data_IF_860265248335
#
_entry.id   IF_860265248335
#
_cell.length_a   1.000
_cell.length_b   1.000
_cell.length_c   1.000
_cell.angle_alpha   90.00
_cell.angle_beta   90.00
_cell.angle_gamma   90.00
#
_symmetry.space_group_name_H-M   'P 1'
#
loop_
_entity.id
_entity.type
_entity.pdbx_description
1 polymer ?
#
# COMPACT_ATOMS: atom_id res chain seq x y z
N UNK A 1 -46.78 -48.30 -25.27
CA UNK A 1 -45.75 -47.55 -26.22
C UNK A 1 -46.70 -47.00 -27.41
N UNK A 2 -46.81 -45.43 -26.96
CA UNK A 2 -45.69 -44.73 -27.42
C UNK A 2 -45.68 -43.31 -27.22
N UNK A 3 -45.19 -42.26 -26.81
CA UNK A 3 -45.06 -41.27 -26.49
C UNK A 3 -44.77 -40.36 -27.81
N UNK A 4 -45.59 -39.29 -28.68
CA UNK A 4 -44.58 -38.72 -29.53
C UNK A 4 -44.72 -37.45 -29.19
N UNK A 5 -44.48 -36.66 -28.16
CA UNK A 5 -43.55 -35.43 -28.65
C UNK A 5 -44.51 -33.75 -28.71
N UNK A 6 -44.61 -33.32 -27.97
CA UNK A 6 -44.83 -31.95 -27.80
C UNK A 6 -43.48 -31.34 -27.84
N UNK A 7 -42.75 -30.24 -29.37
CA UNK A 7 -42.01 -29.92 -29.36
C UNK A 7 -42.08 -28.53 -29.09
N UNK A 8 -41.71 -27.97 -27.59
CA UNK A 8 -41.91 -26.64 -27.44
C UNK A 8 -41.10 -26.28 -27.84
N UNK A 9 -41.08 -24.67 -29.50
CA UNK A 9 -40.42 -24.04 -29.86
C UNK A 9 -40.16 -22.80 -28.83
N UNK A 10 -38.90 -23.40 -27.88
CA UNK A 10 -38.51 -21.52 -27.34
C UNK A 10 -37.62 -21.12 -28.43
N UNK A 11 -38.07 -20.14 -29.11
CA UNK A 11 -37.54 -19.31 -29.87
C UNK A 11 -36.79 -18.02 -28.86
N UNK A 12 -36.00 -17.98 -27.98
CA UNK A 12 -35.30 -16.81 -27.25
C UNK A 12 -34.44 -16.20 -28.95
N UNK A 13 -35.50 -15.07 -28.90
CA UNK A 13 -34.75 -13.59 -29.77
C UNK A 13 -33.71 -13.31 -28.11
N UNK A 14 -32.64 -13.70 -28.84
CA UNK A 14 -31.37 -12.78 -28.53
C UNK A 14 -31.15 -12.08 -28.80
N UNK A 15 -32.02 -10.80 -28.46
CA UNK A 15 -31.65 -9.58 -28.54
C UNK A 15 -30.07 -9.00 -28.67
N UNK A 16 -28.95 -9.51 -29.16
CA UNK A 16 -28.01 -8.84 -29.13
C UNK A 16 -27.88 -7.10 -28.92
N UNK A 17 -28.75 -6.49 -28.42
CA UNK A 17 -28.52 -5.63 -28.46
C UNK A 17 -26.56 -5.07 -28.65
N UNK A 18 -26.03 -4.52 -29.72
CA UNK A 18 -25.01 -4.11 -29.46
C UNK A 18 -24.76 -3.17 -28.05
N UNK A 19 -24.01 -3.71 -27.54
CA UNK A 19 -23.82 -2.44 -26.50
C UNK A 19 -22.43 -1.59 -27.12
N UNK A 20 -23.07 -0.85 -27.69
CA UNK A 20 -22.43 0.49 -28.08
C UNK A 20 -22.09 0.86 -26.81
N UNK A 21 -20.92 0.54 -25.90
CA UNK A 21 -20.09 0.95 -24.69
C UNK A 21 -20.01 2.82 -25.32
N UNK A 22 -20.74 3.57 -24.60
CA UNK A 22 -20.51 5.01 -24.76
C UNK A 22 -19.40 5.13 -25.05
N UNK A 23 -18.48 5.02 -25.68
CA UNK A 23 -17.00 5.61 -26.23
C UNK A 23 -17.82 7.77 -25.90
N UNK A 24 -17.79 8.13 -24.83
CA UNK A 24 -18.16 8.97 -24.50
C UNK A 24 -17.09 9.03 -23.09
N UNK A 25 -16.43 10.08 -22.68
CA UNK A 25 -16.21 10.87 -21.58
C UNK A 25 -14.68 10.88 -21.39
N UNK A 26 -14.45 12.38 -21.61
CA UNK A 26 -12.81 12.67 -20.62
C UNK A 26 -12.99 11.67 -19.04
N UNK A 27 -11.47 11.14 -19.02
CA UNK A 27 -11.10 10.36 -17.92
C UNK A 27 -11.30 11.63 -16.49
N UNK A 28 -11.74 11.51 -15.58
CA UNK A 28 -12.32 12.60 -14.56
C UNK A 28 -10.96 12.27 -13.81
N UNK A 29 -9.99 13.41 -13.19
CA UNK A 29 -8.62 13.83 -12.31
C UNK A 29 -8.11 12.47 -11.67
N UNK A 30 -9.72 12.18 -10.65
CA UNK A 30 -9.81 11.10 -9.93
C UNK A 30 -9.11 9.22 -10.64
N UNK A 31 -9.96 9.13 -11.62
CA UNK A 31 -9.98 8.39 -12.22
C UNK A 31 -8.96 8.17 -13.24
N UNK A 32 -7.91 9.26 -13.52
CA UNK A 32 -6.65 9.06 -14.11
C UNK A 32 -5.46 8.98 -12.94
N UNK A 33 -6.27 10.08 -11.74
CA UNK A 33 -4.79 9.40 -10.59
C UNK A 33 -5.01 7.63 -10.12
N UNK A 34 -6.18 7.08 -9.89
CA UNK A 34 -6.48 5.72 -9.52
C UNK A 34 -5.52 4.37 -10.85
N UNK A 35 -5.45 5.31 -12.19
CA UNK A 35 -4.96 4.66 -13.50
C UNK A 35 -3.19 4.92 -12.81
N UNK A 36 -2.99 6.15 -12.46
CA UNK A 36 -1.37 5.81 -12.43
C UNK A 36 -0.86 5.07 -11.22
N UNK A 37 -1.89 5.29 -10.14
CA UNK A 37 -1.53 3.81 -8.60
C UNK A 37 -1.36 2.42 -9.79
N UNK A 38 -1.99 2.50 -10.94
CA UNK A 38 -1.85 0.86 -10.67
C UNK A 38 -0.35 0.53 -11.96
N UNK A 39 -0.01 1.47 -12.34
CA UNK A 39 1.22 1.53 -12.80
C UNK A 39 2.69 2.02 -11.73
N UNK A 40 2.31 2.60 -10.91
CA UNK A 40 3.21 2.73 -9.32
C UNK A 40 3.54 0.94 -8.94
N UNK A 41 2.07 0.40 -9.28
CA UNK A 41 1.84 -0.89 -8.74
C UNK A 41 2.85 -1.54 -9.27
N UNK A 42 3.23 -1.37 -10.32
CA UNK A 42 3.50 -2.39 -11.56
C UNK A 42 5.40 -1.99 -11.07
N UNK A 43 5.35 -1.08 -11.23
CA UNK A 43 6.87 -0.29 -10.88
C UNK A 43 7.82 -1.33 -9.61
N UNK A 44 6.52 -0.92 -8.55
CA UNK A 44 7.27 -1.80 -7.33
C UNK A 44 7.47 -3.04 -7.25
N UNK A 45 6.08 -3.96 -7.90
CA UNK A 45 6.66 -5.34 -8.22
C UNK A 45 7.46 -5.95 -9.40
N UNK A 46 8.02 -4.94 -10.21
CA UNK A 46 9.20 -5.13 -10.92
C UNK A 46 10.56 -4.76 -10.03
N UNK A 47 10.99 -3.95 -9.70
CA UNK A 47 11.38 -3.93 -8.19
C UNK A 47 11.95 -4.55 -7.61
N UNK A 48 10.98 -5.27 -7.07
CA UNK A 48 11.22 -6.96 -6.32
C UNK A 48 12.54 -7.86 -6.93
N UNK A 49 12.45 -7.87 -8.22
CA UNK A 49 13.16 -8.73 -9.36
C UNK A 49 14.68 -9.08 -8.49
N UNK A 50 15.30 -9.54 -8.39
CA UNK A 50 14.70 -11.58 -8.50
C UNK A 50 14.05 -11.89 -7.40
N UNK A 51 13.37 -11.30 -6.36
CA UNK A 51 12.48 -11.91 -4.96
C UNK A 51 11.63 -12.52 -5.56
N UNK A 52 11.09 -13.50 -4.88
CA UNK A 52 9.93 -13.72 -5.38
C UNK A 52 8.58 -13.07 -4.89
N UNK A 53 7.59 -12.86 -5.19
CA UNK A 53 6.71 -11.71 -5.08
C UNK A 53 5.62 -12.66 -3.84
N UNK A 54 5.55 -11.81 -3.13
CA UNK A 54 4.38 -12.71 -2.16
C UNK A 54 3.40 -11.78 -1.79
N UNK A 55 3.03 -9.81 -2.15
CA UNK A 55 1.92 -9.22 -2.00
C UNK A 55 2.33 -7.54 -2.23
N UNK A 56 1.44 -6.89 -2.42
CA UNK A 56 1.25 -5.68 -2.45
C UNK A 56 0.03 -5.29 -2.04
N UNK A 57 0.38 -3.88 -1.18
CA UNK A 57 -0.92 -3.10 -0.63
C UNK A 57 -0.51 -1.64 -0.81
N UNK A 58 -2.07 -0.79 -1.14
CA UNK A 58 -1.89 0.44 -1.48
C UNK A 58 -2.65 1.39 -0.23
N UNK A 59 -2.00 2.04 0.76
CA UNK A 59 -2.13 3.39 0.86
C UNK A 59 -2.59 4.75 1.08
N UNK A 60 -3.85 4.34 0.56
CA UNK A 60 -4.05 5.79 0.60
C UNK A 60 -4.49 6.71 2.10
N UNK A 61 -4.38 8.25 2.15
CA UNK A 61 -4.50 8.79 2.98
C UNK A 61 -5.31 10.49 2.85
N UNK A 62 -5.87 10.63 3.57
CA UNK A 62 -5.75 12.38 3.40
C UNK A 62 -4.85 13.32 4.63
N UNK A 63 -4.58 14.15 4.14
CA UNK A 63 -3.87 15.12 4.82
C UNK A 63 -4.90 16.01 5.85
N UNK A 64 -4.49 15.80 7.10
CA UNK A 64 -5.65 16.34 8.48
C UNK A 64 -4.61 18.05 8.68
N UNK A 65 -5.58 18.45 9.69
CA UNK A 65 -4.58 19.51 10.59
C UNK A 65 -3.95 19.22 11.78
N UNK A 66 -3.71 18.16 11.82
CA UNK A 66 -2.93 17.53 12.99
C UNK A 66 -1.83 16.29 12.26
N UNK A 67 -1.10 16.17 12.71
CA UNK A 67 0.23 14.60 12.26
C UNK A 67 -0.42 13.87 12.61
N UNK A 68 -1.13 12.70 12.15
CA UNK A 68 -1.63 11.42 12.46
C UNK A 68 -0.88 10.05 11.97
N UNK A 69 -0.71 9.10 12.06
CA UNK A 69 -0.47 7.56 12.18
C UNK A 69 -0.91 6.05 11.67
N UNK A 70 -0.84 6.25 10.27
CA UNK A 70 -1.82 5.11 9.49
C UNK A 70 -0.51 4.18 9.77
N UNK A 71 -0.81 2.70 10.48
CA UNK A 71 0.25 1.78 10.73
C UNK A 71 -0.24 0.47 9.66
N UNK A 72 -0.05 0.11 8.83
CA UNK A 72 -0.17 -1.68 7.87
C UNK A 72 0.98 -2.39 8.84
N UNK A 73 0.40 -3.83 8.62
CA UNK A 73 1.56 -4.77 9.16
C UNK A 73 1.76 -5.49 7.84
N UNK A 74 2.74 -6.16 7.77
CA UNK A 74 3.32 -7.13 6.44
C UNK A 74 4.14 -8.22 7.57
N UNK A 75 3.12 -9.57 7.27
CA UNK A 75 4.03 -10.67 7.62
C UNK A 75 4.96 -11.33 6.67
N UNK A 76 6.26 -11.70 7.54
CA UNK A 76 7.77 -11.97 7.69
C UNK A 76 7.50 -13.69 7.66
N UNK A 77 6.18 -14.64 7.20
CA UNK A 77 6.12 -15.88 7.37
C UNK A 77 7.55 -17.33 6.92
N UNK A 78 8.17 -16.53 5.80
CA UNK A 78 9.55 -17.39 5.39
C UNK A 78 10.46 -16.85 6.39
N UNK A 79 11.61 -18.24 6.64
CA UNK A 79 12.87 -17.43 7.18
C UNK A 79 13.99 -16.56 6.41
N UNK A 80 13.59 -15.96 5.65
CA UNK A 80 14.35 -15.63 4.24
C UNK A 80 14.14 -14.30 4.24
N UNK A 81 15.02 -13.75 3.63
CA UNK A 81 15.29 -12.47 3.57
C UNK A 81 14.41 -11.27 2.66
N UNK A 82 13.33 -11.17 3.29
CA UNK A 82 12.30 -9.76 2.03
C UNK A 82 13.08 -8.55 1.98
N UNK A 83 12.55 -8.38 0.57
CA UNK A 83 12.68 -6.42 0.03
C UNK A 83 11.02 -6.14 0.24
N UNK A 84 11.26 -5.31 0.70
CA UNK A 84 10.25 -4.16 0.78
C UNK A 84 10.36 -2.85 -0.47
N UNK A 85 9.54 -2.77 -1.55
CA UNK A 85 9.90 -1.91 -2.38
C UNK A 85 8.63 -1.13 -2.37
N UNK A 86 8.78 0.11 -2.24
CA UNK A 86 7.88 1.54 -1.59
C UNK A 86 7.95 2.55 -3.32
N UNK A 87 6.70 2.31 -3.56
CA UNK A 87 6.19 3.98 -4.39
C UNK A 87 5.86 4.90 -3.53
N UNK A 88 6.06 6.15 -3.50
CA UNK A 88 5.53 7.05 -2.77
C UNK A 88 5.30 8.37 -4.31
N UNK A 89 5.48 7.81 -5.46
CA UNK A 89 5.01 8.77 -6.29
C UNK A 89 3.35 9.27 -6.19
N UNK A 90 2.30 8.52 -5.37
CA UNK A 90 1.35 9.14 -5.40
C UNK A 90 0.80 10.35 -4.42
N UNK A 91 2.25 10.51 -3.94
CA UNK A 91 2.35 11.51 -2.68
C UNK A 91 2.69 12.98 -3.29
N UNK A 92 1.36 13.86 -3.66
CA UNK A 92 1.29 15.23 -4.54
C UNK A 92 1.83 16.19 -3.79
N UNK A 93 1.44 16.34 -1.65
CA UNK A 93 1.63 16.99 -0.96
C UNK A 93 3.11 16.93 -0.69
N UNK A 94 2.65 17.70 1.27
CA UNK A 94 3.86 16.98 1.75
C UNK A 94 4.81 15.84 1.88
N UNK A 95 5.90 15.85 2.31
CA UNK A 95 6.24 14.06 2.14
C UNK A 95 5.64 13.80 3.69
N UNK A 96 5.83 12.59 3.58
CA UNK A 96 5.50 11.56 4.91
C UNK A 96 6.92 10.85 5.84
N UNK A 97 7.00 10.58 6.77
CA UNK A 97 7.88 9.93 7.40
C UNK A 97 7.23 8.46 7.94
N UNK A 98 8.07 7.71 7.02
CA UNK A 98 8.03 5.93 7.25
C UNK A 98 8.76 5.29 8.32
N UNK A 99 8.53 4.59 9.12
CA UNK A 99 9.07 3.82 10.49
C UNK A 99 8.56 2.87 10.33
N UNK A 100 9.67 2.14 10.04
CA UNK A 100 9.24 0.37 10.72
C UNK A 100 9.85 -0.31 12.12
N UNK A 101 8.74 -1.08 12.31
CA UNK A 101 8.62 -1.39 13.70
C UNK A 101 8.76 -2.88 13.97
N UNK A 102 9.15 -3.42 15.32
CA UNK A 102 9.16 -4.91 15.32
C UNK A 102 8.08 -5.40 16.12
N UNK A 103 7.22 -4.52 16.49
CA UNK A 103 5.73 -4.51 16.81
C UNK A 103 4.62 -3.47 16.70
N UNK A 104 3.40 -3.57 16.74
CA UNK A 104 2.71 -2.81 16.73
C UNK A 104 2.33 -1.41 17.64
N UNK A 105 2.14 -0.23 17.28
CA UNK A 105 1.80 1.15 18.18
C UNK A 105 1.58 0.85 19.01
N UNK A 106 0.79 -0.55 19.58
CA UNK A 106 -0.65 -0.28 20.82
C UNK A 106 0.68 -1.00 22.00
N UNK A 107 1.92 -0.90 21.60
CA UNK A 107 3.18 -1.36 22.35
C UNK A 107 4.20 -0.45 22.30
N UNK A 108 4.06 0.27 23.54
CA UNK A 108 5.20 1.21 24.01
C UNK A 108 6.66 1.23 24.25
N UNK A 109 6.85 -0.14 24.00
CA UNK A 109 8.46 -0.79 24.25
C UNK A 109 8.77 -1.32 22.51
N UNK A 110 8.22 -0.96 21.50
CA UNK A 110 8.33 -1.39 20.43
C UNK A 110 10.46 -0.93 19.81
N UNK A 111 10.76 -1.65 19.13
CA UNK A 111 12.03 -1.31 18.37
C UNK A 111 11.64 -0.46 17.39
N UNK A 112 12.28 0.41 17.09
CA UNK A 112 12.87 1.20 15.65
C UNK A 112 13.77 0.38 15.12
N UNK A 113 13.65 -0.05 13.60
CA UNK A 113 14.05 -1.06 12.95
C UNK A 113 14.68 0.02 11.66
N UNK A 114 13.61 0.54 10.98
CA UNK A 114 14.10 1.33 9.93
C UNK A 114 13.27 2.67 10.11
N UNK A 115 13.66 3.69 9.09
CA UNK A 115 13.48 5.05 8.93
C UNK A 115 13.51 5.69 8.14
N UNK A 116 12.54 6.38 7.33
CA UNK A 116 12.79 7.25 5.95
C UNK A 116 12.43 8.29 6.29
N UNK A 117 12.39 9.96 6.42
CA UNK A 117 11.59 10.91 6.32
C UNK A 117 11.54 11.44 4.84
N UNK A 118 10.98 12.39 4.76
CA UNK A 118 10.23 13.43 3.63
C UNK A 118 10.32 12.37 2.64
N UNK A 119 9.74 11.15 2.43
CA UNK A 119 9.34 10.40 1.95
C UNK A 119 7.95 11.05 0.74
N UNK A 120 8.30 11.57 -0.30
CA UNK A 120 7.56 11.98 -1.93
C UNK A 120 8.15 11.86 -3.06
N UNK A 121 7.24 11.47 -4.04
CA UNK A 121 7.63 11.74 -5.53
C UNK A 121 8.70 10.97 -6.03
N UNK A 122 9.11 9.61 -4.98
CA UNK A 122 10.11 8.85 -5.16
C UNK A 122 9.66 7.40 -4.77
N UNK A 123 10.77 6.55 -5.71
CA UNK A 123 10.70 5.22 -5.29
C UNK A 123 11.93 4.48 -5.04
N UNK A 124 11.88 3.32 -3.93
CA UNK A 124 13.19 3.35 -3.29
C UNK A 124 12.52 1.58 -2.88
N UNK A 125 14.20 0.93 -2.80
CA UNK A 125 13.84 -0.44 -2.03
C UNK A 125 14.96 -0.58 -0.89
N UNK A 126 14.02 -1.33 0.41
CA UNK A 126 14.72 -1.67 1.32
C UNK A 126 14.77 -3.32 1.70
N UNK A 127 15.98 -3.99 2.51
CA UNK A 127 15.71 -5.63 2.20
C UNK A 127 15.74 -5.79 3.95
N UNK A 128 15.25 -6.79 4.44
CA UNK A 128 14.86 -6.83 5.72
C UNK A 128 16.26 -7.74 6.88
N UNK A 129 17.15 -7.57 6.24
CA UNK A 129 18.66 -7.99 6.82
C UNK A 129 18.92 -6.99 7.71
N UNK A 130 19.21 -5.73 7.60
CA UNK A 130 19.48 -4.39 8.38
C UNK A 130 18.62 -4.46 9.47
N UNK A 131 17.15 -4.77 9.52
CA UNK A 131 16.09 -4.78 10.33
C UNK A 131 16.46 -5.63 11.19
N UNK A 132 16.57 -6.83 10.45
CA UNK A 132 16.73 -7.95 11.56
C UNK A 132 17.92 -7.92 12.26
N UNK A 133 18.86 -7.03 12.18
CA UNK A 133 20.26 -6.96 12.46
C UNK A 133 20.01 -6.16 13.97
N UNK A 134 19.28 -4.94 13.82
CA UNK A 134 18.78 -3.86 14.90
C UNK A 134 17.67 -4.67 15.73
N UNK A 135 17.23 -5.17 15.53
CA UNK A 135 16.07 -6.07 16.05
C UNK A 135 16.65 -7.17 17.16
N UNK A 136 17.80 -7.68 16.39
CA UNK A 136 18.77 -8.97 16.78
C UNK A 136 19.62 -7.83 18.09
N UNK A 137 20.11 -6.64 17.76
CA UNK A 137 21.13 -6.04 18.86
C UNK A 137 20.01 -5.50 19.88
N UNK A 138 18.87 -4.98 19.75
CA UNK A 138 17.77 -4.28 20.63
C UNK A 138 17.28 -5.41 21.81
N UNK A 139 17.20 -7.19 21.03
CA UNK A 139 17.43 -8.03 21.84
C UNK A 139 18.41 -8.22 23.14
N UNK A 140 19.79 -8.16 22.33
CA UNK A 140 21.22 -7.81 23.43
C UNK A 140 20.92 -7.02 24.59
N UNK A 141 20.90 -6.07 24.05
CA UNK A 141 20.81 -4.68 24.74
C UNK A 141 19.62 -4.79 25.79
N UNK A 142 18.27 -5.67 25.97
CA UNK A 142 17.46 -6.33 26.85
C UNK A 142 18.25 -7.28 27.44
N UNK A 143 18.88 -7.32 27.80
CA UNK A 143 19.31 -8.78 28.10
C UNK A 143 19.41 -9.98 27.84
N UNK A 144 18.62 -10.52 26.52
CA UNK A 144 18.49 -11.62 26.38
C UNK A 144 19.70 -12.35 26.07
N UNK A 145 19.94 -13.94 26.25
CA UNK A 145 20.85 -15.00 25.89
C UNK A 145 21.18 -14.46 24.77
N UNK A 146 22.16 -15.46 24.17
CA UNK A 146 22.91 -14.92 22.85
C UNK A 146 21.98 -16.10 21.88
N UNK A 147 22.10 -17.33 22.55
CA UNK A 147 21.37 -18.30 21.80
C UNK A 147 19.86 -18.70 21.70
N UNK A 148 19.17 -17.36 22.56
CA UNK A 148 18.05 -16.72 21.79
C UNK A 148 17.98 -16.42 20.72
N UNK A 149 18.46 -15.23 20.70
CA UNK A 149 18.86 -14.02 20.02
C UNK A 149 19.13 -14.45 18.91
N UNK A 150 20.03 -15.62 18.74
CA UNK A 150 20.46 -15.94 17.27
C UNK A 150 19.69 -16.74 16.85
N UNK A 151 18.28 -17.54 17.31
CA UNK A 151 17.54 -18.15 16.56
C UNK A 151 15.82 -17.16 16.61
N UNK A 152 16.01 -15.68 17.08
CA UNK A 152 14.80 -14.87 16.81
C UNK A 152 14.87 -14.64 15.66
N UNK A 153 13.31 -14.78 15.10
CA UNK A 153 12.90 -14.20 13.97
C UNK A 153 11.94 -12.99 14.14
N UNK A 154 12.29 -12.05 12.97
CA UNK A 154 11.46 -10.96 13.00
C UNK A 154 9.81 -11.57 11.86
N UNK A 155 9.00 -11.89 12.59
CA UNK A 155 8.13 -12.79 12.19
C UNK A 155 6.62 -11.41 11.43
N UNK A 156 6.94 -10.27 11.63
CA UNK A 156 6.35 -9.12 11.31
C UNK A 156 6.70 -8.22 11.28
N UNK A 157 6.27 -6.92 10.51
CA UNK A 157 6.96 -5.72 10.48
C UNK A 157 5.62 -4.94 10.40
N UNK A 158 5.98 -3.67 11.28
CA UNK A 158 4.97 -2.77 11.19
C UNK A 158 5.19 -1.59 11.09
N UNK A 159 4.47 -1.26 9.81
CA UNK A 159 5.34 0.45 9.16
C UNK A 159 4.17 1.24 9.74
N UNK A 160 4.89 1.99 9.91
CA UNK A 160 3.77 3.73 10.47
C UNK A 160 3.90 4.39 9.08
N UNK A 161 2.90 4.64 8.55
CA UNK A 161 3.27 6.09 7.57
C UNK A 161 2.36 7.26 8.18
N UNK A 162 3.47 8.06 9.12
CA UNK A 162 3.60 9.53 9.68
C UNK A 162 3.11 10.72 8.85
N UNK A 163 1.77 11.27 8.46
CA UNK A 163 1.74 11.91 7.61
C UNK A 163 1.16 13.69 8.21
N UNK A 164 2.13 13.92 7.93
CA UNK A 164 1.96 15.75 8.81
C UNK A 164 1.02 16.59 8.81
N UNK A 165 0.87 17.43 9.61
CA UNK A 165 -0.56 18.30 9.53
C UNK A 165 -0.34 19.40 8.26
N UNK A 166 -1.42 19.73 8.11
CA UNK A 166 -1.52 20.53 6.68
C UNK A 166 -2.33 21.45 7.00
N UNK A 167 -2.82 22.39 6.77
CA UNK A 167 -3.71 23.40 6.51
C UNK A 167 -4.67 23.68 5.31
N UNK A 168 -6.11 24.02 6.01
CA UNK A 168 -7.18 23.33 5.26
C UNK A 168 -7.00 24.37 4.22
N UNK A 169 -7.36 23.78 3.12
CA UNK A 169 -7.31 24.98 1.64
C UNK A 169 -8.97 24.50 1.47
N UNK A 170 -9.47 26.04 1.13
CA UNK A 170 -10.57 26.28 0.55
C UNK A 170 -10.87 26.83 -0.79
N UNK A 171 -11.78 26.13 -1.70
CA UNK A 171 -11.97 26.55 -3.03
C UNK A 171 -13.07 27.40 -3.35
N UNK A 172 -13.21 28.04 -3.63
CA UNK A 172 -14.52 29.27 -3.96
C UNK A 172 -15.03 28.82 -5.27
N UNK A 173 -16.13 28.22 -4.96
CA UNK A 173 -17.19 27.95 -6.35
C UNK A 173 -17.59 29.43 -7.18
N UNK A 174 -16.88 30.05 -8.09
CA UNK A 174 -17.33 30.70 -8.65
C UNK A 174 -18.89 31.46 -9.14
N UNK A 175 -19.63 30.39 -9.69
CA UNK A 175 -20.93 30.33 -9.66
C UNK A 175 -21.67 30.94 -8.62
N UNK A 176 -21.81 30.21 -7.41
CA UNK A 176 -22.54 30.68 -6.10
C UNK A 176 -22.07 30.70 -5.18
N UNK A 177 -20.38 31.38 -5.29
CA UNK A 177 -19.79 31.86 -4.41
C UNK A 177 -19.78 30.70 -2.67
N UNK A 178 -20.16 29.40 -2.56
CA UNK A 178 -20.22 28.69 -2.16
C UNK A 178 -18.33 28.07 -1.96
N UNK A 179 -18.22 27.78 -0.50
CA UNK A 179 -16.76 27.10 -0.61
C UNK A 179 -16.88 25.85 -0.31
N UNK A 180 -16.02 25.29 -0.75
CA UNK A 180 -15.73 24.10 -0.80
C UNK A 180 -14.50 23.47 -0.07
N UNK A 181 -14.29 22.26 0.70
CA UNK A 181 -13.15 22.35 1.29
C UNK A 181 -12.47 21.01 0.24
N UNK A 182 -10.98 21.76 -0.26
CA UNK A 182 -10.16 21.05 -0.72
C UNK A 182 -9.71 19.68 -0.22
N UNK A 183 -9.85 18.29 -0.57
CA UNK A 183 -9.89 17.24 0.24
C UNK A 183 -7.97 16.66 -0.32
N UNK A 184 -7.43 17.21 -0.05
CA UNK A 184 -5.58 16.40 -0.45
C UNK A 184 -5.52 15.07 0.24
N UNK A 185 -5.63 14.54 -0.96
CA UNK A 185 -5.13 13.20 -0.75
C UNK A 185 -3.66 11.87 -1.43
N UNK A 186 -2.91 11.50 -0.43
CA UNK A 186 -2.07 10.71 -0.94
C UNK A 186 -1.96 9.36 -1.11
N UNK A 187 -1.26 8.53 -1.74
CA UNK A 187 -1.41 7.03 -1.75
C UNK A 187 0.12 6.56 -1.79
N UNK A 188 0.98 5.52 -0.76
CA UNK A 188 1.75 4.92 -0.96
C UNK A 188 1.30 3.68 -1.21
N UNK A 189 2.51 3.08 -2.06
CA UNK A 189 2.16 1.55 -2.53
C UNK A 189 3.72 1.05 -2.07
N UNK A 190 3.29 -0.40 -1.24
CA UNK A 190 4.21 -1.17 -1.12
C UNK A 190 4.24 -2.53 -1.85
N UNK A 191 5.14 -2.99 -2.61
CA UNK A 191 4.93 -4.29 -2.50
C UNK A 191 6.57 -4.94 -2.11
N UNK A 192 6.09 -6.08 -1.85
CA UNK A 192 6.86 -7.19 -1.00
C UNK A 192 7.13 -9.01 -1.54
N UNK A 193 8.34 -9.08 -1.54
CA UNK A 193 8.87 -10.68 -1.86
C UNK A 193 9.72 -10.61 -0.77
N UNK A 194 10.15 -12.26 -0.95
CA UNK A 194 11.11 -13.02 -0.07
C UNK A 194 12.19 -14.09 -1.28
N UNK A 195 13.39 -13.48 -0.58
CA UNK A 195 14.46 -14.21 -1.20
C UNK A 195 14.55 -16.02 -0.90
N UNK A 196 14.17 -15.96 -2.44
CA UNK A 196 14.27 -17.78 -2.06
C UNK A 196 14.90 -18.30 -3.33
N UNK A 197 16.02 -18.15 -3.30
CA UNK A 197 17.14 -18.39 -4.21
C UNK A 197 17.91 -18.73 -3.10
#
# INVERSE_FOLDING_TARGET
MSYRNIILFFIFFITTTPFEGQKGDEMSPYQEYLLQLKEYRKNCRNALKPYRYDGSLTTHFPYKEYTYVKEIEIATIQNEIYRLSFNAMGIMDDGITIKIYDKPKKYNKRTLLYEKENVTGSEFTIETNEMIDKFKQAKREQGYEEKVVTHLRLKKLFIDYIIPAKDRVFETNDEDGSETKVITKGAVILAVGYNNL
#
